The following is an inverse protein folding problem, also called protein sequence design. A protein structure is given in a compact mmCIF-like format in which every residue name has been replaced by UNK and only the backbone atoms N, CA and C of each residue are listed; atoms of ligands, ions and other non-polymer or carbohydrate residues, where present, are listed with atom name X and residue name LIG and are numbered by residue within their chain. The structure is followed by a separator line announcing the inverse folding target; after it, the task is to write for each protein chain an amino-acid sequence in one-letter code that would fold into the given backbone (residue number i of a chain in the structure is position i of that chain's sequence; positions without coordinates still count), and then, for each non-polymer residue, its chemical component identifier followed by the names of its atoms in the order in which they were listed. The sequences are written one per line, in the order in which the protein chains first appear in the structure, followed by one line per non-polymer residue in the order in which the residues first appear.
data_IF_093942598038
#
_entry.id   IF_093942598038
#
_cell.length_a   1.000
_cell.length_b   1.000
_cell.length_c   1.000
_cell.angle_alpha   90.00
_cell.angle_beta   90.00
_cell.angle_gamma   90.00
#
_symmetry.space_group_name_H-M   'P 1'
#
loop_
_entity.id
_entity.type
_entity.pdbx_description
1 polymer ?
#
# COMPACT_ATOMS: atom_id res chain seq x y z
N UNK A 1 16.92 31.57 73.85
CA UNK A 1 16.55 29.84 73.36
C UNK A 1 17.00 29.75 71.81
N UNK A 2 18.29 28.99 71.69
CA UNK A 2 18.57 28.49 70.27
C UNK A 2 17.75 27.71 70.08
N UNK A 3 16.96 27.58 68.40
CA UNK A 3 16.93 26.67 67.91
C UNK A 3 17.59 26.16 66.95
N UNK A 4 18.37 25.41 66.29
CA UNK A 4 19.35 25.08 65.41
C UNK A 4 18.49 24.94 64.12
N UNK A 5 19.55 25.16 63.00
CA UNK A 5 18.79 24.92 61.64
C UNK A 5 19.21 23.09 61.14
N UNK A 6 18.46 22.71 60.64
CA UNK A 6 18.73 21.22 59.81
C UNK A 6 18.92 21.50 58.61
N UNK A 7 20.13 21.09 57.71
CA UNK A 7 20.34 21.18 56.69
C UNK A 7 20.44 19.77 56.29
N UNK A 8 19.58 19.46 55.44
CA UNK A 8 19.64 18.08 54.15
C UNK A 8 19.90 18.17 53.00
N UNK A 9 20.94 17.54 53.00
CA UNK A 9 22.25 16.77 51.56
C UNK A 9 21.54 16.18 50.62
N UNK A 10 22.19 17.20 49.01
CA UNK A 10 21.61 16.91 48.22
C UNK A 10 22.58 15.52 47.62
N UNK A 11 22.15 14.38 47.08
CA UNK A 11 22.75 13.03 46.49
C UNK A 11 23.36 13.76 45.11
N UNK A 12 24.63 12.83 44.74
CA UNK A 12 25.03 12.78 43.37
C UNK A 12 25.20 11.94 42.53
N UNK A 13 24.99 12.30 41.83
CA UNK A 13 24.15 11.04 40.47
C UNK A 13 25.86 10.91 39.45
N UNK A 14 26.20 9.42 39.89
CA UNK A 14 27.29 9.30 39.08
C UNK A 14 26.98 8.97 37.61
N UNK A 15 28.07 9.32 37.14
CA UNK A 15 27.71 9.41 35.12
C UNK A 15 28.51 7.86 34.83
N UNK A 16 27.75 7.04 33.74
CA UNK A 16 28.14 6.07 33.52
C UNK A 16 29.27 5.71 32.32
N UNK A 17 30.10 5.04 32.06
CA UNK A 17 31.07 5.17 31.34
C UNK A 17 30.92 4.43 29.89
N UNK A 18 31.14 5.10 28.93
CA UNK A 18 31.34 4.63 27.10
C UNK A 18 31.61 3.69 27.05
N UNK A 19 30.52 2.96 26.18
CA UNK A 19 31.54 1.23 26.03
C UNK A 19 31.66 1.28 24.42
N UNK A 20 33.28 1.01 24.07
CA UNK A 20 33.42 1.06 22.61
C UNK A 20 33.12 -0.06 21.83
N UNK A 21 32.50 -0.08 21.09
CA UNK A 21 32.32 -1.12 20.03
C UNK A 21 33.28 -1.11 18.74
N UNK A 22 33.92 -2.36 18.11
CA UNK A 22 34.98 -2.79 17.29
C UNK A 22 34.30 -2.51 15.69
N UNK A 23 35.46 -2.12 15.13
CA UNK A 23 34.98 -2.25 13.26
C UNK A 23 34.85 -3.52 12.95
N UNK A 24 33.94 -3.61 12.07
CA UNK A 24 34.43 -5.18 10.87
C UNK A 24 33.14 -5.34 10.44
N UNK A 25 32.48 -5.60 8.92
CA UNK A 25 33.24 -6.02 7.76
C UNK A 25 32.61 -5.02 6.72
N UNK A 26 33.32 -4.85 5.81
CA UNK A 26 32.48 -4.45 4.11
C UNK A 26 31.95 -5.76 3.51
N UNK A 27 30.78 -5.50 2.86
CA UNK A 27 30.28 -6.34 1.89
C UNK A 27 29.51 -5.37 0.71
N UNK A 28 30.46 -5.06 -0.46
CA UNK A 28 30.00 -4.37 -1.50
C UNK A 28 28.56 -4.58 -2.15
N UNK A 29 28.31 -3.97 -3.22
CA UNK A 29 27.14 -3.76 -4.26
C UNK A 29 25.71 -3.56 -4.09
N UNK A 30 25.02 -2.44 -4.70
CA UNK A 30 24.93 -2.35 -5.83
C UNK A 30 24.82 -0.79 -6.35
N UNK A 31 25.01 -0.62 -7.14
CA UNK A 31 24.70 1.25 -7.67
C UNK A 31 22.50 1.04 -8.23
N UNK A 32 22.25 1.82 -7.21
CA UNK A 32 20.88 2.44 -6.93
C UNK A 32 20.15 2.15 -8.52
N UNK A 33 19.93 1.07 -8.53
CA UNK A 33 18.69 1.01 -9.58
C UNK A 33 17.11 1.71 -9.33
N UNK A 34 17.45 2.32 -8.37
CA UNK A 34 16.21 3.83 -8.46
C UNK A 34 15.84 4.65 -9.67
N UNK A 35 14.81 4.97 -10.03
CA UNK A 35 15.19 6.14 -11.15
C UNK A 35 15.24 7.61 -10.21
N UNK A 36 16.32 8.01 -11.42
CA UNK A 36 16.31 9.16 -10.47
C UNK A 36 15.33 9.92 -10.94
N UNK A 37 14.79 11.21 -10.03
CA UNK A 37 13.71 12.20 -10.83
C UNK A 37 14.04 12.76 -12.48
N UNK A 38 13.32 12.73 -13.07
CA UNK A 38 13.47 13.51 -14.24
C UNK A 38 12.70 15.01 -13.82
N UNK A 39 13.83 15.32 -12.88
CA UNK A 39 13.28 16.94 -12.93
C UNK A 39 14.76 17.96 -12.32
N UNK A 40 15.65 17.90 -13.57
CA UNK A 40 16.06 19.35 -13.69
C UNK A 40 16.07 19.87 -15.45
N UNK A 41 14.66 20.49 -15.39
CA UNK A 41 14.45 21.41 -16.57
C UNK A 41 15.17 22.34 -16.98
N UNK A 42 15.99 21.65 -17.91
CA UNK A 42 17.31 22.78 -18.50
C UNK A 42 16.40 23.87 -19.10
N UNK A 43 16.91 25.22 -19.26
CA UNK A 43 16.62 26.24 -20.10
C UNK A 43 16.47 25.72 -21.63
N UNK A 44 15.40 25.83 -22.29
CA UNK A 44 15.50 25.39 -23.68
C UNK A 44 16.29 26.10 -24.41
N UNK A 45 17.08 24.71 -25.09
CA UNK A 45 17.88 24.98 -26.33
C UNK A 45 17.35 24.18 -27.74
N UNK A 46 16.86 25.22 -28.36
CA UNK A 46 16.52 25.02 -29.71
C UNK A 46 17.28 23.62 -30.28
N UNK A 47 16.96 22.59 -30.46
CA UNK A 47 16.88 21.69 -31.41
C UNK A 47 15.74 20.40 -31.69
N UNK A 48 15.61 19.93 -32.79
CA UNK A 48 14.71 19.45 -33.10
C UNK A 48 15.23 17.86 -33.07
N UNK A 49 14.15 16.89 -32.71
CA UNK A 49 14.65 15.70 -32.66
C UNK A 49 14.38 14.83 -33.84
N UNK A 50 15.97 14.22 -34.63
CA UNK A 50 16.19 13.62 -35.61
C UNK A 50 15.26 11.97 -35.94
N UNK A 51 13.66 12.36 -35.38
CA UNK A 51 13.16 10.60 -35.73
C UNK A 51 11.49 11.14 -36.37
N UNK A 52 11.69 12.12 -37.26
CA UNK A 52 10.31 12.07 -37.91
C UNK A 52 11.08 11.55 -39.38
N UNK A 53 10.37 10.70 -39.98
CA UNK A 53 10.48 9.78 -41.41
C UNK A 53 10.28 8.56 -41.15
N UNK A 54 9.04 7.87 -40.83
CA UNK A 54 8.48 6.73 -41.69
C UNK A 54 6.95 6.79 -41.87
N UNK A 55 6.89 7.51 -43.00
CA UNK A 55 5.61 7.39 -44.13
C UNK A 55 5.94 5.44 -44.09
N UNK A 56 5.35 5.48 -43.88
CA UNK A 56 5.18 3.38 -44.78
C UNK A 56 3.58 3.13 -44.95
N UNK A 57 3.06 3.61 -46.20
CA UNK A 57 1.89 3.26 -46.97
C UNK A 57 2.04 1.95 -47.74
N UNK A 58 1.81 0.89 -47.11
CA UNK A 58 1.52 -0.43 -47.73
C UNK A 58 0.49 -1.16 -46.97
N UNK A 59 -0.19 -1.53 -48.61
CA UNK A 59 -1.81 -2.07 -48.48
C UNK A 59 -1.56 -3.38 -48.89
N UNK A 60 -1.62 -4.57 -48.17
CA UNK A 60 -1.83 -5.62 -48.12
C UNK A 60 -2.89 -6.70 -47.41
N UNK A 61 -3.64 -6.88 -47.90
CA UNK A 61 -4.58 -8.32 -48.51
C UNK A 61 -4.92 -9.16 -47.40
N UNK A 62 -5.94 -9.40 -47.03
CA UNK A 62 -6.92 -10.61 -45.99
C UNK A 62 -6.46 -11.68 -46.83
N UNK A 63 -6.09 -13.08 -46.12
CA UNK A 63 -6.17 -14.38 -46.97
C UNK A 63 -7.37 -14.53 -46.55
N UNK A 64 -7.84 -15.48 -47.41
CA UNK A 64 -9.31 -16.36 -47.50
C UNK A 64 -9.36 -17.34 -46.35
N UNK A 65 -10.68 -17.38 -46.21
CA UNK A 65 -11.43 -18.70 -45.56
C UNK A 65 -11.59 -19.66 -46.46
N UNK A 66 -10.89 -21.10 -45.50
CA UNK A 66 -11.14 -22.61 -45.89
C UNK A 66 -12.56 -23.15 -45.57
N UNK A 67 -13.61 -23.33 -45.59
CA UNK A 67 -14.64 -23.98 -45.23
C UNK A 67 -14.30 -25.32 -46.14
N UNK A 68 -14.54 -26.64 -45.30
CA UNK A 68 -15.37 -28.20 -45.38
C UNK A 68 -15.11 -28.91 -44.18
N UNK A 69 -15.93 -30.26 -44.84
CA UNK A 69 -16.92 -30.48 -43.94
C UNK A 69 -16.45 -31.76 -42.99
N UNK A 70 -17.86 -32.15 -42.43
CA UNK A 70 -18.59 -33.13 -41.42
C UNK A 70 -18.25 -34.65 -42.17
N UNK A 71 -17.99 -35.20 -41.12
CA UNK A 71 -17.78 -36.90 -40.63
C UNK A 71 -18.28 -37.57 -39.87
N UNK A 72 -19.60 -37.69 -39.49
CA UNK A 72 -19.98 -38.71 -38.01
C UNK A 72 -19.71 -40.16 -38.41
N UNK A 73 -18.70 -40.43 -37.14
CA UNK A 73 -19.21 -41.56 -36.66
C UNK A 73 -19.29 -42.41 -35.03
N UNK A 74 -19.94 -43.15 -34.49
CA UNK A 74 -20.53 -43.66 -33.05
C UNK A 74 -19.50 -44.67 -32.52
N UNK A 75 -19.61 -44.88 -31.60
CA UNK A 75 -19.32 -45.95 -30.29
C UNK A 75 -17.89 -46.30 -30.15
N UNK A 76 -17.87 -47.29 -28.79
CA UNK A 76 -18.38 -47.64 -27.58
C UNK A 76 -17.24 -48.63 -27.05
N UNK A 77 -17.45 -48.92 -25.91
CA UNK A 77 -16.71 -49.98 -24.84
C UNK A 77 -15.41 -49.81 -24.87
N UNK A 78 -14.73 -50.37 -23.66
CA UNK A 78 -14.51 -51.42 -22.75
C UNK A 78 -13.03 -51.84 -23.70
N UNK A 79 -12.36 -51.83 -22.79
CA UNK A 79 -11.27 -52.50 -21.24
C UNK A 79 -10.16 -52.73 -20.57
N UNK A 80 -9.64 -52.88 -19.72
CA UNK A 80 -8.00 -52.38 -19.35
C UNK A 80 -7.23 -53.66 -19.15
N UNK A 81 -5.88 -53.48 -19.28
CA UNK A 81 -4.85 -54.36 -18.77
C UNK A 81 -3.52 -53.56 -18.89
N UNK A 82 -2.77 -53.51 -17.88
CA UNK A 82 -2.17 -54.34 -17.78
C UNK A 82 -0.75 -53.99 -18.07
N UNK A 83 -0.20 -53.82 -17.26
CA UNK A 83 1.86 -53.45 -17.51
C UNK A 83 2.80 -54.41 -18.44
N UNK A 84 3.47 -52.66 -19.05
CA UNK A 84 5.08 -53.04 -19.50
C UNK A 84 5.76 -52.17 -18.87
N UNK A 85 6.92 -52.66 -18.27
CA UNK A 85 7.68 -52.54 -17.69
C UNK A 85 8.78 -51.74 -18.57
N UNK A 86 8.70 -50.39 -19.01
CA UNK A 86 9.65 -49.77 -20.04
C UNK A 86 10.68 -48.96 -19.12
N UNK A 87 11.47 -49.30 -19.71
CA UNK A 87 13.11 -48.20 -19.05
C UNK A 87 13.72 -47.21 -20.10
N UNK A 88 12.73 -46.28 -20.27
CA UNK A 88 13.24 -45.25 -20.71
C UNK A 88 13.57 -44.20 -20.37
N UNK A 89 14.89 -44.01 -20.75
CA UNK A 89 16.07 -42.52 -20.36
C UNK A 89 15.36 -41.86 -21.08
N UNK A 90 14.57 -41.21 -20.71
CA UNK A 90 14.06 -39.50 -21.56
C UNK A 90 14.88 -38.46 -20.52
N UNK A 91 15.92 -38.00 -20.90
CA UNK A 91 15.79 -36.86 -20.78
C UNK A 91 15.27 -35.94 -21.29
N UNK A 92 14.76 -35.45 -20.54
CA UNK A 92 13.62 -33.96 -20.53
C UNK A 92 14.68 -33.07 -20.48
N UNK A 93 14.96 -32.52 -21.39
CA UNK A 93 15.90 -31.10 -21.73
C UNK A 93 14.79 -30.20 -20.88
N UNK A 94 15.77 -29.72 -20.08
CA UNK A 94 14.72 -28.78 -19.00
C UNK A 94 15.08 -27.48 -19.71
N UNK A 95 15.00 -27.22 -20.52
CA UNK A 95 14.27 -25.77 -21.40
C UNK A 95 13.40 -25.32 -21.11
N UNK A 96 13.01 -24.51 -20.55
CA UNK A 96 12.17 -23.29 -20.15
C UNK A 96 11.80 -23.20 -18.45
N UNK A 97 12.90 -22.42 -18.20
CA UNK A 97 12.81 -21.37 -16.74
C UNK A 97 12.71 -20.33 -17.58
N UNK A 98 13.56 -19.86 -18.25
CA UNK A 98 14.08 -18.33 -18.87
C UNK A 98 12.94 -17.73 -19.25
N UNK A 99 11.60 -18.35 -18.93
CA UNK A 99 10.91 -17.37 -19.89
C UNK A 99 9.66 -17.27 -18.82
N UNK A 100 9.19 -17.57 -17.27
CA UNK A 100 8.53 -17.64 -16.31
C UNK A 100 8.89 -16.15 -15.54
N UNK A 101 9.92 -15.94 -15.11
CA UNK A 101 10.33 -14.98 -14.22
C UNK A 101 10.09 -13.54 -14.47
N UNK A 102 10.38 -13.48 -16.49
CA UNK A 102 10.02 -12.12 -16.37
C UNK A 102 9.00 -11.64 -16.39
N UNK A 103 7.69 -12.44 -16.64
CA UNK A 103 6.29 -12.76 -16.87
C UNK A 103 5.35 -12.53 -15.03
N UNK A 104 6.65 -13.42 -14.36
CA UNK A 104 5.99 -12.91 -12.80
C UNK A 104 6.41 -11.39 -12.36
N UNK A 105 7.03 -10.80 -12.65
CA UNK A 105 7.35 -9.18 -12.47
C UNK A 105 6.48 -8.27 -13.45
N UNK A 106 5.52 -8.97 -13.96
CA UNK A 106 4.63 -8.31 -14.41
C UNK A 106 2.92 -8.29 -13.39
N UNK A 107 3.09 -9.02 -12.66
CA UNK A 107 1.45 -9.25 -11.84
C UNK A 107 1.96 -8.28 -10.63
N UNK A 108 0.93 -7.63 -9.96
CA UNK A 108 1.00 -7.08 -8.72
C UNK A 108 1.57 -8.31 -7.95
N UNK A 109 2.14 -7.56 -6.83
CA UNK A 109 2.61 -8.53 -5.37
C UNK A 109 1.57 -9.01 -5.27
N UNK A 110 1.29 -10.60 -4.22
CA UNK A 110 0.74 -10.55 -3.77
C UNK A 110 -0.50 -10.45 -2.16
N UNK A 111 0.14 -9.29 -1.78
CA UNK A 111 -0.01 -9.11 -0.41
C UNK A 111 -0.95 -7.42 -1.05
N UNK A 112 -0.82 -7.16 -2.46
CA UNK A 112 -2.04 -6.45 -3.27
C UNK A 112 -3.25 -7.07 -2.57
N UNK A 113 -4.25 -5.39 -2.22
CA UNK A 113 -5.24 -6.22 -2.57
C UNK A 113 -6.06 -6.65 -3.54
N UNK A 114 -6.70 -7.37 -4.18
CA UNK A 114 -7.88 -8.59 -5.13
C UNK A 114 -8.50 -7.37 -6.26
N UNK A 115 -9.03 -6.32 -4.99
CA UNK A 115 -10.09 -5.07 -5.34
C UNK A 115 -9.14 -3.74 -5.87
N UNK A 116 -8.27 -3.67 -5.58
CA UNK A 116 -7.36 -2.36 -5.75
C UNK A 116 -6.52 -2.24 -7.30
N UNK A 117 -7.42 -0.75 -7.47
CA UNK A 117 -6.70 -0.93 -9.15
C UNK A 117 -6.77 0.99 -9.43
N UNK A 118 -5.75 1.48 -9.25
CA UNK A 118 -4.85 2.88 -9.57
C UNK A 118 -5.44 3.78 -10.45
N UNK A 119 -5.50 2.71 -11.65
CA UNK A 119 -6.47 3.41 -12.87
C UNK A 119 -8.39 3.06 -12.55
N UNK A 120 -8.46 3.44 -11.87
CA UNK A 120 -10.14 3.11 -11.59
C UNK A 120 -10.72 3.49 -12.35
N UNK A 121 -10.92 3.12 -13.56
CA UNK A 121 -11.78 4.05 -14.25
C UNK A 121 -13.33 4.14 -14.23
N UNK A 122 -13.67 5.07 -14.24
CA UNK A 122 -14.81 5.68 -13.71
C UNK A 122 -16.48 5.16 -14.44
N UNK A 123 -15.71 3.82 -15.07
CA UNK A 123 -16.44 2.97 -16.04
C UNK A 123 -16.59 1.41 -15.56
N UNK A 124 -16.12 0.99 -14.23
CA UNK A 124 -16.01 -0.34 -13.33
C UNK A 124 -17.71 -0.59 -13.14
N UNK A 125 -18.74 -0.03 -14.18
CA UNK A 125 -19.73 -0.26 -14.10
C UNK A 125 -20.70 -0.67 -15.02
N UNK A 126 -19.21 -1.45 -16.35
CA UNK A 126 -20.43 -1.76 -17.92
C UNK A 126 -19.74 -3.22 -18.09
N UNK A 127 -18.59 -3.71 -17.06
CA UNK A 127 -18.14 -5.26 -18.40
C UNK A 127 -17.78 -6.11 -17.00
N UNK A 128 -18.62 -6.59 -16.54
CA UNK A 128 -18.77 -8.17 -16.80
C UNK A 128 -17.88 -9.32 -15.88
N UNK A 129 -16.52 -8.84 -15.36
CA UNK A 129 -16.04 -9.52 -14.35
C UNK A 129 -16.65 -9.87 -13.04
N UNK A 130 -17.26 -10.70 -12.92
CA UNK A 130 -18.58 -11.35 -12.47
C UNK A 130 -17.56 -12.45 -11.28
N UNK A 131 -17.15 -11.62 -10.32
CA UNK A 131 -16.11 -12.20 -9.08
C UNK A 131 -17.23 -12.12 -8.41
N UNK A 132 -18.11 -12.92 -8.14
CA UNK A 132 -19.24 -13.49 -7.07
C UNK A 132 -18.14 -13.33 -5.69
N UNK A 133 -18.19 -12.14 -5.30
CA UNK A 133 -17.46 -12.18 -4.19
C UNK A 133 -19.13 -12.98 -3.18
N UNK A 134 -18.32 -14.15 -2.85
CA UNK A 134 -19.75 -14.55 -1.71
C UNK A 134 -19.63 -13.66 -0.50
N UNK A 135 -21.36 -12.83 -1.12
CA UNK A 135 -21.65 -12.33 0.53
C UNK A 135 -21.44 -13.02 1.90
N UNK A 136 -20.17 -13.58 2.26
CA UNK A 136 -20.49 -13.63 3.90
C UNK A 136 -21.44 -13.23 3.89
N UNK A 137 -23.05 -13.62 4.63
CA UNK A 137 -24.01 -13.98 4.55
C UNK A 137 -24.36 -12.77 5.95
N UNK A 138 -24.72 -11.19 5.31
CA UNK A 138 -24.96 -10.65 6.25
C UNK A 138 -26.60 -11.01 6.83
N UNK A 139 -27.26 -12.22 7.21
CA UNK A 139 -28.38 -12.97 8.78
C UNK A 139 -28.58 -11.75 8.67
N UNK A 140 -29.67 -11.14 9.27
CA UNK A 140 -29.49 -10.05 10.55
C UNK A 140 -29.82 -10.47 11.57
N UNK A 141 -28.68 -9.72 12.10
CA UNK A 141 -28.77 -9.58 13.26
C UNK A 141 -26.43 -9.11 13.82
N UNK A 142 -25.64 -8.84 13.07
CA UNK A 142 -25.04 -8.16 12.66
C UNK A 142 -25.08 -7.02 13.95
N UNK A 143 -24.53 -6.96 14.94
CA UNK A 143 -24.08 -5.53 15.95
C UNK A 143 -23.79 -4.36 15.14
N UNK A 144 -24.68 -2.74 15.22
CA UNK A 144 -24.67 -1.87 14.64
C UNK A 144 -23.23 -1.03 14.93
N UNK A 145 -22.04 -1.84 14.43
CA UNK A 145 -20.71 -1.01 14.90
C UNK A 145 -20.69 0.32 14.34
N UNK A 146 -20.61 1.34 15.38
CA UNK A 146 -20.76 2.46 15.61
C UNK A 146 -19.48 3.67 15.48
N UNK A 147 -18.75 4.03 14.76
CA UNK A 147 -17.53 4.54 15.12
C UNK A 147 -17.34 5.50 15.95
N UNK A 148 -16.34 6.00 17.14
CA UNK A 148 -15.85 7.22 17.58
C UNK A 148 -16.42 8.38 16.93
N UNK A 149 -16.75 9.33 17.50
CA UNK A 149 -17.19 10.53 16.77
C UNK A 149 -16.06 11.42 16.40
N UNK A 150 -15.13 11.07 16.59
CA UNK A 150 -13.46 11.73 16.69
C UNK A 150 -12.53 12.03 15.04
N UNK A 151 -13.31 10.58 14.69
CA UNK A 151 -13.18 10.22 13.70
C UNK A 151 -13.75 9.55 12.32
N UNK A 152 -15.57 10.02 12.64
CA UNK A 152 -16.35 9.33 11.69
C UNK A 152 -16.26 10.46 10.35
N UNK A 153 -15.74 10.29 9.49
CA UNK A 153 -16.39 11.26 8.44
C UNK A 153 -17.50 11.56 7.89
N UNK A 154 -17.58 13.05 7.60
CA UNK A 154 -18.70 12.97 7.71
C UNK A 154 -18.98 13.81 6.06
N UNK A 155 -17.89 13.90 5.23
CA UNK A 155 -18.00 14.23 4.19
C UNK A 155 -18.36 16.10 4.41
N UNK A 156 -18.23 16.42 5.36
CA UNK A 156 -18.23 18.08 5.51
C UNK A 156 -16.81 18.73 5.64
N UNK A 157 -17.05 20.35 5.04
CA UNK A 157 -16.01 21.46 4.87
C UNK A 157 -14.89 21.52 6.10
N UNK A 158 -15.38 21.30 7.75
CA UNK A 158 -14.54 20.87 8.33
C UNK A 158 -14.49 19.40 8.65
N UNK A 159 -13.59 18.67 8.72
CA UNK A 159 -12.90 17.25 9.24
C UNK A 159 -13.46 17.17 10.55
N UNK A 160 -13.40 15.68 11.00
CA UNK A 160 -13.72 15.58 12.52
C UNK A 160 -12.15 15.65 13.54
N UNK A 161 -11.04 15.52 12.75
CA UNK A 161 -9.62 15.23 12.96
C UNK A 161 -9.02 15.27 11.57
N UNK A 162 -7.36 15.55 11.77
CA UNK A 162 -6.75 16.43 10.35
C UNK A 162 -5.64 15.27 11.18
N UNK A 163 -5.05 14.43 10.05
CA UNK A 163 -3.66 14.23 10.54
C UNK A 163 -2.93 14.06 9.05
N UNK A 164 -1.24 14.54 8.78
CA UNK A 164 -1.22 14.40 7.95
C UNK A 164 0.39 13.00 8.63
N UNK A 165 -0.57 11.78 7.65
CA UNK A 165 -0.12 10.80 7.18
C UNK A 165 1.40 10.37 6.91
N UNK A 166 2.31 11.40 6.86
CA UNK A 166 3.91 11.63 6.87
C UNK A 166 4.58 11.88 8.04
N UNK A 167 3.51 12.29 9.25
CA UNK A 167 4.26 12.69 10.76
C UNK A 167 3.40 11.94 11.31
N UNK A 168 4.08 11.98 12.82
CA UNK A 168 3.97 11.10 14.09
C UNK A 168 2.34 11.34 14.08
N UNK A 169 1.96 10.22 14.57
CA UNK A 169 0.00 10.58 15.28
C UNK A 169 0.19 11.00 16.22
N UNK A 170 0.99 11.67 17.31
CA UNK A 170 0.75 12.37 18.11
C UNK A 170 0.71 13.97 17.68
N UNK A 171 0.85 14.48 16.11
CA UNK A 171 0.39 15.57 15.64
C UNK A 171 -1.33 15.90 15.45
N UNK A 172 -2.01 14.77 15.40
CA UNK A 172 -3.33 14.85 15.27
C UNK A 172 -3.92 15.75 15.95
N UNK A 173 -4.81 16.11 14.91
CA UNK A 173 -6.12 17.37 16.01
C UNK A 173 -7.44 17.23 15.64
N UNK A 174 -8.47 16.82 16.81
CA UNK A 174 -9.39 16.94 16.98
C UNK A 174 -10.32 17.75 17.16
N UNK A 175 -11.02 17.97 16.29
CA UNK A 175 -12.12 19.28 16.25
C UNK A 175 -12.62 19.19 17.59
N UNK A 176 -13.33 18.30 18.11
CA UNK A 176 -13.62 18.00 19.09
C UNK A 176 -13.08 18.24 20.53
N UNK A 177 -11.45 18.72 20.51
CA UNK A 177 -10.71 18.66 21.14
C UNK A 177 -9.73 20.24 21.43
N UNK A 178 -10.74 20.77 20.72
CA UNK A 178 -10.15 22.57 20.10
C UNK A 178 -9.69 23.18 21.44
N UNK A 179 -9.86 23.29 22.80
CA UNK A 179 -9.68 23.62 24.05
C UNK A 179 -8.75 23.25 24.78
N UNK A 180 -7.90 22.11 24.44
CA UNK A 180 -6.79 21.72 25.00
C UNK A 180 -6.50 20.33 24.33
N UNK A 181 -4.78 20.41 25.02
CA UNK A 181 -4.25 19.47 24.20
C UNK A 181 -4.96 18.10 24.20
N UNK A 182 -4.43 16.91 23.15
CA UNK A 182 -4.58 15.68 23.36
C UNK A 182 -3.78 14.85 24.35
N UNK A 183 -4.71 14.04 25.07
CA UNK A 183 -3.43 13.51 26.24
C UNK A 183 -3.82 11.89 25.85
N UNK A 184 -3.32 11.16 26.93
CA UNK A 184 -3.34 9.87 26.61
C UNK A 184 -4.34 8.86 26.56
N UNK A 185 -4.92 9.37 27.59
CA UNK A 185 -6.66 9.18 27.84
C UNK A 185 -7.64 9.22 26.60
N UNK A 186 -7.48 10.10 26.09
CA UNK A 186 -8.57 10.20 24.56
C UNK A 186 -7.78 9.25 23.59
N UNK A 187 -6.40 9.18 23.43
CA UNK A 187 -6.15 7.79 22.62
C UNK A 187 -6.20 6.48 23.11
N UNK A 188 -6.97 6.02 24.25
CA UNK A 188 -7.24 5.11 25.08
C UNK A 188 -8.81 4.60 24.68
N UNK A 189 -9.36 5.77 23.76
CA UNK A 189 -10.95 5.62 23.49
C UNK A 189 -10.95 3.97 22.66
N UNK A 190 -11.79 3.44 22.79
CA UNK A 190 -12.15 2.66 21.48
C UNK A 190 -12.68 2.92 20.25
N UNK A 191 -11.74 2.78 19.04
CA UNK A 191 -12.29 3.15 17.76
C UNK A 191 -13.67 3.43 17.37
N UNK A 192 -14.32 2.31 18.35
CA UNK A 192 -15.95 1.46 17.92
C UNK A 192 -16.79 1.07 19.07
N UNK A 193 -17.68 1.41 19.08
CA UNK A 193 -19.27 1.03 19.64
C UNK A 193 -19.98 -0.37 19.13
N UNK A 194 -20.20 -1.10 19.47
CA UNK A 194 -19.38 -1.89 20.55
C UNK A 194 -17.72 -2.27 20.32
N UNK A 195 -16.83 -2.13 20.87
CA UNK A 195 -15.92 -2.37 20.80
C UNK A 195 -15.57 -3.60 19.98
N UNK A 196 -14.18 -3.65 18.93
CA UNK A 196 -14.05 -4.65 18.33
C UNK A 196 -12.54 -5.47 18.35
N UNK A 197 -11.98 -6.67 18.31
CA UNK A 197 -11.07 -6.50 18.59
C UNK A 197 -10.05 -6.68 17.10
N UNK A 198 -10.48 -6.82 16.41
CA UNK A 198 -9.94 -6.41 14.91
C UNK A 198 -10.75 -5.41 14.39
N UNK A 199 -10.17 -4.57 13.16
CA UNK A 199 -10.09 -4.13 12.35
C UNK A 199 -9.32 -3.69 10.93
N UNK A 200 -10.11 -3.82 9.91
CA UNK A 200 -9.58 -3.96 8.99
C UNK A 200 -9.89 -2.68 7.67
N UNK A 201 -8.53 -2.24 7.67
CA UNK A 201 -8.84 -0.77 7.04
C UNK A 201 -8.61 -0.42 5.78
N UNK A 202 -8.96 0.15 4.43
CA UNK A 202 -8.18 0.20 2.84
C UNK A 202 -8.40 1.80 2.98
N UNK A 203 -7.45 1.97 2.30
CA UNK A 203 -7.53 3.29 1.13
C UNK A 203 -7.51 3.38 -0.39
N UNK A 204 -8.28 4.26 -0.87
CA UNK A 204 -9.08 3.95 -2.26
C UNK A 204 -7.41 4.01 -3.49
N UNK A 205 -6.38 4.88 -2.79
CA UNK A 205 -5.39 4.39 -3.45
C UNK A 205 -3.96 3.71 -2.99
N UNK A 206 -4.33 2.95 -1.93
CA UNK A 206 -3.36 2.00 -1.25
C UNK A 206 -3.49 0.94 -1.80
N UNK A 207 -2.85 0.25 -2.17
CA UNK A 207 -2.56 -1.15 -3.06
C UNK A 207 -2.46 -2.56 -1.44
N UNK A 208 -2.77 -1.74 -0.04
CA UNK A 208 -2.51 -2.97 0.42
C UNK A 208 -3.56 -2.39 1.54
N UNK A 209 -4.39 -3.74 2.63
CA UNK A 209 -4.95 -3.88 3.24
C UNK A 209 -3.95 -3.31 5.22
N UNK A 210 -4.69 -2.64 5.92
CA UNK A 210 -4.11 -2.18 6.95
C UNK A 210 -5.09 -3.38 8.43
N UNK A 211 -4.20 -3.61 8.67
CA UNK A 211 -4.90 -4.96 9.84
C UNK A 211 -4.43 -4.19 11.03
N UNK A 212 -5.59 -4.04 11.80
CA UNK A 212 -5.90 -3.37 12.99
C UNK A 212 -5.44 -4.43 14.47
N UNK A 213 -4.90 -5.16 15.01
CA UNK A 213 -5.30 -5.66 16.36
C UNK A 213 -4.84 -5.24 17.88
N UNK A 214 -6.29 -5.37 18.33
CA UNK A 214 -6.42 -4.56 19.72
C UNK A 214 -4.85 -5.53 20.71
N UNK A 215 -3.87 -4.29 20.87
CA UNK A 215 -3.16 -4.59 22.22
C UNK A 215 -3.79 -5.33 23.96
N UNK A 216 -4.89 -4.64 23.36
CA UNK A 216 -6.23 -4.54 24.49
C UNK A 216 -7.24 -5.88 24.20
N UNK A 217 -7.79 -6.66 25.47
CA UNK A 217 -8.48 -7.72 24.74
C UNK A 217 -9.83 -7.15 25.50
N UNK A 218 -10.12 -5.83 25.26
CA UNK A 218 -11.64 -5.62 25.33
C UNK A 218 -11.60 -4.89 24.24
N UNK A 219 -10.98 -4.07 23.25
CA UNK A 219 -11.06 -3.95 21.61
C UNK A 219 -9.93 -2.36 21.37
N UNK A 220 -9.95 -2.83 20.11
CA UNK A 220 -8.94 -2.28 19.46
C UNK A 220 -9.28 -0.21 19.78
N UNK A 221 -8.19 0.43 20.42
CA UNK A 221 -7.87 1.73 20.52
C UNK A 221 -7.82 2.90 19.66
N UNK A 222 -8.13 3.84 19.93
CA UNK A 222 -7.29 5.30 18.81
C UNK A 222 -5.89 5.03 18.74
N UNK A 223 -5.16 4.65 19.82
CA UNK A 223 -4.11 4.59 19.83
C UNK A 223 -3.01 3.82 18.67
N UNK A 224 -4.01 2.07 18.79
CA UNK A 224 -3.35 1.24 18.12
C UNK A 224 -3.71 1.19 16.84
N UNK A 225 -4.93 1.78 16.60
CA UNK A 225 -5.21 2.09 14.81
C UNK A 225 -3.99 3.34 14.28
N UNK A 226 -4.08 4.58 14.86
CA UNK A 226 -3.13 5.47 14.75
C UNK A 226 -1.55 5.21 14.66
N UNK A 227 -1.04 4.23 15.49
CA UNK A 227 -0.10 3.67 14.98
C UNK A 227 0.40 2.74 13.93
N UNK A 228 -1.06 1.90 14.36
CA UNK A 228 -0.70 0.79 13.11
C UNK A 228 -0.68 1.34 11.42
N UNK A 229 -1.54 2.12 11.56
CA UNK A 229 -1.69 3.75 10.28
C UNK A 229 -0.70 3.76 9.97
N UNK A 230 0.31 4.69 11.33
CA UNK A 230 1.80 5.27 10.76
C UNK A 230 2.98 4.11 10.22
N UNK A 231 2.76 3.24 10.90
CA UNK A 231 3.85 2.03 10.43
C UNK A 231 3.30 1.62 8.97
N UNK A 232 2.14 1.26 8.74
CA UNK A 232 1.90 0.80 7.54
C UNK A 232 2.17 2.26 6.17
N UNK A 233 2.37 3.21 6.70
CA UNK A 233 2.74 4.62 5.86
C UNK A 233 3.85 4.52 5.83
N UNK A 234 4.84 4.41 6.64
CA UNK A 234 6.18 4.90 6.59
C UNK A 234 6.75 3.58 6.49
N UNK A 235 6.10 2.29 6.25
CA UNK A 235 7.12 1.34 5.46
C UNK A 235 7.60 1.41 4.16
N UNK A 236 8.81 0.86 3.52
CA UNK A 236 9.32 0.99 2.40
C UNK A 236 8.52 -0.15 1.42
N UNK A 237 8.45 0.45 0.49
CA UNK A 237 7.59 -0.16 -0.87
C UNK A 237 8.81 -1.26 -1.37
N UNK A 238 8.71 -2.63 -2.13
CA UNK A 238 9.88 -3.28 -3.06
C UNK A 238 9.78 -2.79 -4.43
N UNK A 239 10.36 -3.27 -4.79
CA UNK A 239 10.65 -2.87 -6.52
C UNK A 239 9.51 -3.49 -7.08
N UNK A 240 8.94 -4.67 -6.83
CA UNK A 240 7.65 -5.27 -7.37
C UNK A 240 6.40 -4.41 -7.14
N UNK A 241 6.35 -3.79 -6.18
CA UNK A 241 5.33 -2.60 -5.66
C UNK A 241 5.10 -1.52 -7.21
N UNK A 242 6.49 -1.50 -7.05
CA UNK A 242 6.42 -0.11 -8.35
C UNK A 242 6.51 -0.48 -9.83
N UNK A 243 7.26 -1.98 -9.76
CA UNK A 243 7.52 -2.19 -11.16
C UNK A 243 6.58 -3.51 -11.63
N UNK A 244 5.05 -3.36 -11.88
CA UNK A 244 3.75 -3.94 -12.28
C UNK A 244 3.05 -3.62 -13.33
N UNK A 245 1.79 -4.23 -13.57
CA UNK A 245 0.98 -3.57 -14.66
C UNK A 245 0.22 -3.03 -14.40
N UNK A 246 -0.51 -2.94 -12.88
CA UNK A 246 -0.96 -2.03 -12.17
C UNK A 246 -0.37 -0.97 -12.23
N UNK A 247 0.95 -0.31 -12.15
CA UNK A 247 1.75 0.61 -12.19
C UNK A 247 2.14 1.48 -13.42
N UNK A 248 1.17 1.84 -14.25
CA UNK A 248 1.77 2.56 -15.48
C UNK A 248 2.65 3.65 -15.03
N UNK A 249 3.09 4.16 -16.22
CA UNK A 249 4.19 5.42 -16.37
C UNK A 249 3.71 6.92 -15.85
N UNK A 250 2.75 7.04 -16.12
CA UNK A 250 2.52 8.04 -15.18
C UNK A 250 1.85 8.23 -13.94
N UNK A 251 1.56 6.98 -13.02
CA UNK A 251 1.13 6.83 -11.88
C UNK A 251 2.79 6.52 -11.21
N UNK A 252 3.59 5.73 -11.60
CA UNK A 252 4.87 5.50 -11.48
C UNK A 252 5.25 7.26 -11.03
N UNK A 253 5.30 8.19 -11.91
CA UNK A 253 5.81 9.34 -11.94
C UNK A 253 5.17 10.19 -10.84
N UNK A 254 3.54 9.96 -10.93
CA UNK A 254 3.05 10.85 -9.14
C UNK A 254 3.65 10.32 -8.34
N UNK A 255 3.74 8.94 -8.18
CA UNK A 255 4.35 8.51 -6.95
C UNK A 255 5.76 9.01 -6.98
N UNK A 256 6.40 8.99 -8.18
CA UNK A 256 8.33 9.48 -7.51
C UNK A 256 8.24 10.85 -7.14
N UNK A 257 6.78 11.89 -7.69
CA UNK A 257 6.87 13.32 -7.14
C UNK A 257 6.50 13.49 -5.85
N UNK A 258 5.27 12.93 -5.67
CA UNK A 258 5.13 12.77 -3.80
C UNK A 258 6.38 12.11 -2.91
N UNK A 259 7.36 11.61 -3.45
CA UNK A 259 8.58 10.82 -2.71
C UNK A 259 9.05 11.74 -2.90
N UNK A 260 9.43 12.47 -3.50
CA UNK A 260 10.45 13.84 -3.84
C UNK A 260 9.85 15.39 -3.38
N UNK A 261 8.60 15.16 -3.03
CA UNK A 261 8.42 16.65 -2.19
C UNK A 261 7.93 16.00 -0.67
N UNK A 262 7.97 14.92 -0.22
CA UNK A 262 8.27 14.57 0.88
C UNK A 262 9.39 14.68 1.72
N UNK A 263 10.57 14.02 0.72
CA UNK A 263 12.27 13.73 1.15
C UNK A 263 12.98 15.45 1.15
N UNK A 264 12.50 15.86 2.81
CA UNK A 264 13.43 16.85 2.80
C UNK A 264 15.21 17.06 2.86
N UNK A 265 15.24 15.65 3.37
CA UNK A 265 16.84 15.71 3.74
C UNK A 265 17.49 14.52 2.26
N UNK A 266 18.83 14.23 2.63
CA UNK A 266 19.28 13.58 1.36
C UNK A 266 19.40 11.94 2.05
N UNK A 267 19.42 11.96 3.77
CA UNK A 267 18.82 10.83 4.38
C UNK A 267 17.73 10.27 4.18
N UNK A 268 16.97 10.98 3.90
CA UNK A 268 15.22 10.13 3.72
C UNK A 268 14.95 9.89 2.33
N UNK A 269 15.95 10.43 1.61
CA UNK A 269 15.98 9.89 -0.43
C UNK A 269 16.55 8.84 0.05
N UNK A 270 17.59 8.54 0.28
CA UNK A 270 18.64 6.94 0.37
C UNK A 270 17.29 5.99 1.03
N UNK A 271 16.22 6.27 2.11
CA UNK A 271 15.47 5.33 2.52
C UNK A 271 14.26 4.90 1.19
N UNK A 272 14.40 6.03 0.28
CA UNK A 272 13.58 5.06 -0.75
C UNK A 272 11.94 5.64 -0.69
N UNK A 273 11.12 5.15 -1.80
CA UNK A 273 9.72 5.29 -1.62
C UNK A 273 8.93 4.46 -0.84
N UNK A 274 8.00 5.01 -0.01
CA UNK A 274 7.15 4.10 1.34
C UNK A 274 5.99 4.39 0.82
N UNK A 275 5.25 3.48 1.51
CA UNK A 275 3.54 3.14 1.09
C UNK A 275 3.10 4.97 1.12
N UNK A 276 3.15 5.67 1.81
CA UNK A 276 2.51 6.68 2.04
C UNK A 276 2.53 7.69 0.76
N UNK A 277 4.07 7.49 0.06
CA UNK A 277 3.94 8.07 -1.63
C UNK A 277 2.97 7.76 -2.29
N UNK A 278 2.66 6.88 -2.49
CA UNK A 278 1.22 6.07 -3.21
C UNK A 278 -0.23 6.67 -3.15
N UNK A 279 -0.12 7.83 -2.09
CA UNK A 279 -1.25 8.46 -1.92
C UNK A 279 -0.99 9.61 -2.93
N UNK A 280 -0.19 9.97 -3.45
CA UNK A 280 0.06 10.92 -4.46
C UNK A 280 -0.40 12.34 -4.36
N UNK A 281 0.35 12.75 -2.74
CA UNK A 281 0.28 13.76 -2.20
C UNK A 281 -1.37 14.17 -1.12
N UNK A 282 -1.84 13.11 -1.33
CA UNK A 282 -3.30 13.13 -0.44
C UNK A 282 -2.77 12.56 0.91
N UNK A 283 -2.32 13.24 1.70
CA UNK A 283 -1.60 12.90 2.82
C UNK A 283 -2.48 13.25 4.07
N UNK A 284 -3.24 14.36 3.67
CA UNK A 284 -3.99 14.56 4.90
C UNK A 284 -5.73 13.83 5.54
N UNK A 285 -5.41 12.95 6.54
CA UNK A 285 -6.35 12.16 6.83
C UNK A 285 -7.65 12.64 7.41
N UNK A 286 -8.79 12.83 6.91
CA UNK A 286 -9.78 13.06 7.79
C UNK A 286 -10.48 12.57 8.35
N UNK A 287 -10.86 11.37 8.36
CA UNK A 287 -11.70 10.18 9.12
C UNK A 287 -11.63 9.06 8.40
N UNK A 288 -12.78 8.47 8.63
CA UNK A 288 -12.70 7.13 8.61
C UNK A 288 -14.23 6.61 8.23
N UNK A 289 -14.56 6.18 7.68
CA UNK A 289 -16.17 5.95 6.84
C UNK A 289 -16.43 3.87 6.92
N UNK A 290 -17.83 3.67 7.01
CA UNK A 290 -17.70 1.96 6.48
C UNK A 290 -17.63 1.84 5.28
N UNK A 291 -17.20 0.74 4.77
CA UNK A 291 -17.25 0.43 3.36
C UNK A 291 -17.56 -0.96 3.59
N UNK A 292 -16.93 -1.39 2.52
CA UNK A 292 -17.79 -2.56 1.83
C UNK A 292 -17.13 -4.08 2.84
N UNK A 293 -17.73 -5.18 3.23
CA UNK A 293 -17.67 -6.32 3.53
C UNK A 293 -16.99 -6.61 4.91
N UNK A 294 -17.49 -5.30 5.61
CA UNK A 294 -16.98 -5.16 7.29
C UNK A 294 -15.88 -4.20 7.57
N UNK A 295 -15.31 -3.91 6.24
CA UNK A 295 -13.92 -2.76 6.58
C UNK A 295 -14.02 -1.90 6.30
N UNK A 296 -12.74 -0.80 6.43
CA UNK A 296 -13.11 0.29 7.27
C UNK A 296 -12.96 1.50 6.01
N UNK A 297 -12.76 2.62 5.39
CA UNK A 297 -12.35 2.98 4.62
C UNK A 297 -11.66 4.52 5.11
N UNK A 298 -10.41 4.64 4.62
CA UNK A 298 -9.87 5.80 5.11
C UNK A 298 -10.06 7.14 3.77
N UNK A 299 -10.27 7.61 4.71
CA UNK A 299 -10.33 9.42 4.02
C UNK A 299 -9.20 10.26 4.06
N UNK A 300 -8.57 10.89 3.08
CA UNK A 300 -8.05 11.96 2.80
C UNK A 300 -8.37 12.66 2.06
N UNK A 301 -7.55 13.52 1.82
CA UNK A 301 -7.39 15.00 1.09
C UNK A 301 -6.11 15.64 0.95
N UNK A 302 -5.89 15.96 -0.12
CA UNK A 302 -4.18 16.81 -0.11
C UNK A 302 -4.46 18.13 0.52
N UNK A 303 -3.20 18.17 0.97
CA UNK A 303 -2.85 19.56 2.10
C UNK A 303 -3.44 20.92 0.91
N UNK A 304 -4.08 21.64 1.73
CA UNK A 304 -4.36 23.02 0.78
C UNK A 304 -2.80 23.49 0.27
N UNK A 305 -2.92 24.51 -0.58
CA UNK A 305 -1.78 25.32 -0.96
C UNK A 305 -1.34 26.13 0.10
N UNK A 306 -0.40 26.54 0.66
CA UNK A 306 -0.14 27.61 2.31
C UNK A 306 -0.44 28.41 1.24
#
# INVERSE_FOLDING_TARGET
MSWGTSMSSTPAILAAPMAVMPPTFGVGVHTDGWPRPLASREPETNSSPPWKNYDDSDQSLAPPRSRTPLSRSASLSSSPSSFSLGSGSLSRKTSIVRGRTAEALKHPPREWRTDFSLNGNIFSGLLGARNRSRSFGGGGNEPKVTLHPYIRYTGLAKPPMMLDLRESPNTIQFRALKDRQLTSWDMMRFVCEPPLQHMRFYHAHLPWYIDVESQNPAGVTLYDMFATIHMCMMTPIENADYYNVEMNSEARAQVADAWAARCRTEGERQQGIRRVDYLMGRCIMEGIQKGKDGMWEIRTRKPSPS
#
